data_IF_309629764175
#
_entry.id   IF_309629764175
#
_cell.length_a   1.000
_cell.length_b   1.000
_cell.length_c   1.000
_cell.angle_alpha   90.00
_cell.angle_beta   90.00
_cell.angle_gamma   90.00
#
_symmetry.space_group_name_H-M   'P 1'
#
loop_
_entity.id
_entity.type
_entity.pdbx_description
1 polymer ?
#
# COMPACT_ATOMS: atom_id res chain seq x y z
N UNK A 1 50.57 15.05 -37.44
CA UNK A 1 50.33 13.33 -37.43
C UNK A 1 49.31 13.18 -36.40
N UNK A 2 47.94 12.56 -37.11
CA UNK A 2 46.67 12.85 -36.52
C UNK A 2 46.40 11.83 -35.29
N UNK A 3 46.33 11.62 -34.31
CA UNK A 3 45.73 10.84 -33.80
C UNK A 3 44.13 11.02 -33.69
N UNK A 4 44.08 9.98 -34.63
CA UNK A 4 41.96 10.14 -35.04
C UNK A 4 41.10 9.51 -33.65
N UNK A 5 40.68 10.93 -32.93
CA UNK A 5 39.48 10.47 -31.93
C UNK A 5 38.67 9.02 -32.58
N UNK A 6 38.77 8.32 -32.50
CA UNK A 6 37.77 6.76 -33.27
C UNK A 6 36.39 7.39 -32.15
N UNK A 7 35.58 7.64 -32.96
CA UNK A 7 34.17 8.36 -32.93
C UNK A 7 33.32 6.49 -32.72
N UNK A 8 33.52 5.97 -31.49
CA UNK A 8 32.51 4.90 -31.46
C UNK A 8 31.81 4.45 -30.71
N UNK A 9 30.42 5.11 -31.28
CA UNK A 9 29.05 4.63 -30.58
C UNK A 9 28.23 5.14 -29.65
N UNK A 10 28.34 5.67 -29.10
CA UNK A 10 27.44 6.20 -27.96
C UNK A 10 27.93 7.91 -27.49
N UNK A 11 26.96 8.74 -27.71
CA UNK A 11 26.95 9.90 -26.36
C UNK A 11 26.81 9.69 -25.07
N UNK A 12 27.59 10.27 -24.31
CA UNK A 12 27.58 9.26 -22.35
C UNK A 12 26.56 10.02 -22.15
N UNK A 13 25.09 11.07 -22.64
CA UNK A 13 23.94 11.34 -22.15
C UNK A 13 22.89 10.77 -22.37
N UNK A 14 23.13 9.83 -23.45
CA UNK A 14 21.82 8.95 -24.06
C UNK A 14 21.92 8.01 -23.28
N UNK A 15 23.37 7.45 -22.88
CA UNK A 15 22.93 6.07 -22.27
C UNK A 15 23.09 6.24 -20.68
N UNK A 16 23.51 7.45 -20.13
CA UNK A 16 22.75 7.95 -18.57
C UNK A 16 21.71 8.08 -18.67
N UNK A 17 20.68 8.68 -19.68
CA UNK A 17 19.03 8.81 -20.02
C UNK A 17 18.72 7.42 -19.81
N UNK A 18 19.03 6.55 -20.81
CA UNK A 18 18.51 5.35 -20.73
C UNK A 18 18.45 4.29 -19.28
N UNK A 19 19.81 4.76 -18.65
CA UNK A 19 20.06 3.94 -17.06
C UNK A 19 19.06 4.64 -16.31
N UNK A 20 19.12 5.67 -16.45
CA UNK A 20 17.95 6.78 -15.52
C UNK A 20 16.59 6.29 -15.70
N UNK A 21 16.01 6.30 -17.21
CA UNK A 21 14.86 5.94 -17.23
C UNK A 21 14.26 4.12 -17.28
N UNK A 22 15.04 3.53 -17.54
CA UNK A 22 15.25 2.07 -17.41
C UNK A 22 14.76 1.68 -15.81
N UNK A 23 16.00 2.47 -14.74
CA UNK A 23 15.79 2.72 -13.46
C UNK A 23 14.59 3.04 -12.50
N UNK A 24 14.19 3.88 -13.28
CA UNK A 24 13.03 4.37 -12.84
C UNK A 24 11.72 4.05 -12.93
N UNK A 25 11.96 3.49 -13.91
CA UNK A 25 10.62 2.80 -14.41
C UNK A 25 10.72 1.25 -13.11
N UNK A 26 11.56 0.33 -13.33
CA UNK A 26 11.99 -0.75 -12.53
C UNK A 26 11.71 -0.44 -11.29
N UNK A 27 11.88 0.81 -10.75
CA UNK A 27 11.96 1.16 -9.23
C UNK A 27 10.03 1.09 -9.09
N UNK A 28 9.30 2.13 -10.02
CA UNK A 28 8.07 2.30 -9.96
C UNK A 28 7.36 0.96 -10.12
N UNK A 29 7.53 0.19 -11.00
CA UNK A 29 7.57 -1.12 -11.15
C UNK A 29 7.04 -2.17 -9.75
N UNK A 30 8.63 -2.04 -9.42
CA UNK A 30 8.94 -2.90 -7.93
C UNK A 30 7.70 -2.20 -7.05
N UNK A 31 7.51 -0.94 -6.64
CA UNK A 31 6.62 -0.10 -5.76
C UNK A 31 5.42 -0.80 -6.14
N UNK A 32 4.72 -0.74 -7.43
CA UNK A 32 3.40 -0.29 -7.52
C UNK A 32 2.98 -2.24 -7.33
N UNK A 33 4.12 -3.43 -7.72
CA UNK A 33 3.47 -4.75 -7.67
C UNK A 33 3.78 -5.10 -5.65
N UNK A 34 4.83 -4.00 -4.83
CA UNK A 34 5.06 -4.49 -3.70
C UNK A 34 3.46 -3.75 -2.51
N UNK A 35 3.22 -2.67 -3.40
CA UNK A 35 1.83 -2.32 -2.53
C UNK A 35 0.57 -3.47 -1.88
N UNK A 36 0.05 -3.50 -3.23
CA UNK A 36 -1.26 -4.54 -2.63
C UNK A 36 -0.23 -5.36 -1.74
N UNK A 37 0.69 -6.00 -1.39
CA UNK A 37 1.08 -6.69 -0.31
C UNK A 37 1.19 -6.29 0.97
N UNK A 38 1.63 -4.86 0.88
CA UNK A 38 1.27 -4.04 2.14
C UNK A 38 -0.37 -3.46 2.29
N UNK A 39 -1.04 -3.34 1.19
CA UNK A 39 -2.44 -2.54 1.37
C UNK A 39 -3.08 -3.77 1.98
N UNK A 40 -3.39 -5.23 1.55
CA UNK A 40 -3.59 -6.56 2.04
C UNK A 40 -3.92 -6.89 3.53
N UNK A 41 -2.11 -5.99 4.09
CA UNK A 41 -2.76 -6.12 5.60
C UNK A 41 -3.31 -4.93 6.17
N UNK A 42 -4.48 -4.27 5.50
CA UNK A 42 -4.82 -3.48 5.93
C UNK A 42 -6.47 -4.26 6.71
N UNK A 43 -7.58 -3.56 7.32
CA UNK A 43 -8.92 -4.05 7.48
C UNK A 43 -9.43 -4.48 6.09
N UNK A 44 -9.89 -5.16 6.18
CA UNK A 44 -11.45 -5.43 5.16
C UNK A 44 -12.42 -4.79 5.39
N UNK A 45 -13.14 -4.69 4.27
CA UNK A 45 -14.69 -3.56 3.94
C UNK A 45 -15.52 -4.35 4.91
N UNK A 46 -15.32 -6.18 5.35
CA UNK A 46 -15.99 -6.26 6.55
C UNK A 46 -16.13 -5.77 7.46
N UNK A 47 -14.94 -5.76 8.21
CA UNK A 47 -14.42 -5.70 9.51
C UNK A 47 -14.16 -3.55 9.48
N UNK A 48 -14.74 -3.00 8.64
CA UNK A 48 -14.62 -1.93 8.45
C UNK A 48 -16.47 -1.16 8.37
N UNK A 49 -17.34 -2.54 8.45
CA UNK A 49 -18.81 -2.04 8.42
C UNK A 49 -19.39 -2.10 9.78
N UNK A 50 -18.67 -2.44 10.47
CA UNK A 50 -19.35 -3.14 11.97
C UNK A 50 -19.27 -1.76 12.65
N UNK A 51 -20.17 -0.58 12.17
CA UNK A 51 -20.25 0.60 12.56
C UNK A 51 -21.00 1.03 13.59
N UNK A 52 -22.23 0.16 13.30
CA UNK A 52 -23.52 0.66 14.64
C UNK A 52 -24.00 -0.97 15.00
N UNK A 53 -24.81 -1.10 16.11
CA UNK A 53 -25.42 -2.40 16.86
C UNK A 53 -26.49 -1.80 17.63
N UNK A 54 -27.41 -2.42 17.32
CA UNK A 54 -29.04 -2.28 18.38
C UNK A 54 -29.07 -3.22 19.01
N UNK A 55 -29.33 -2.43 20.70
CA UNK A 55 -28.83 -3.25 21.84
C UNK A 55 -30.42 -3.36 22.47
N UNK A 56 -31.24 -3.95 22.37
CA UNK A 56 -32.55 -4.28 23.33
C UNK A 56 -32.34 -4.29 24.68
N UNK A 57 -32.54 -3.28 25.46
CA UNK A 57 -32.36 -3.18 26.89
C UNK A 57 -34.04 -3.15 27.81
N UNK A 58 -35.03 -3.35 26.94
CA UNK A 58 -36.45 -2.98 27.72
C UNK A 58 -36.26 -4.67 28.75
N UNK A 59 -35.41 -5.37 28.86
CA UNK A 59 -36.22 -6.33 29.92
C UNK A 59 -34.98 -6.50 30.21
N UNK A 60 -34.18 -5.31 31.23
CA UNK A 60 -33.02 -4.71 31.91
C UNK A 60 -34.11 -4.34 33.32
N UNK A 61 -33.54 -5.57 34.61
CA UNK A 61 -33.98 -4.99 35.92
C UNK A 61 -32.83 -3.70 36.66
N UNK A 62 -33.62 -2.87 37.36
CA UNK A 62 -32.66 -2.18 37.70
C UNK A 62 -31.46 -3.33 39.00
N UNK A 63 -30.57 -2.66 38.92
CA UNK A 63 -29.41 -3.55 39.24
C UNK A 63 -28.47 -4.51 38.31
N UNK A 64 -29.25 -4.77 37.40
CA UNK A 64 -28.65 -5.87 36.30
C UNK A 64 -27.57 -5.44 35.15
N UNK A 65 -26.69 -5.81 35.30
CA UNK A 65 -25.74 -5.14 33.86
C UNK A 65 -25.42 -6.17 32.84
N UNK A 66 -25.47 -5.81 31.36
CA UNK A 66 -25.28 -6.25 30.22
C UNK A 66 -23.61 -6.19 29.82
N UNK A 67 -23.15 -7.08 29.04
CA UNK A 67 -21.64 -6.70 28.75
C UNK A 67 -22.20 -7.52 27.20
N UNK A 68 -22.12 -6.41 26.51
CA UNK A 68 -22.37 -6.80 24.94
C UNK A 68 -20.70 -6.53 23.55
N UNK A 69 -20.53 -7.41 23.50
CA UNK A 69 -19.43 -7.08 22.17
C UNK A 69 -18.97 -6.56 21.18
N UNK A 70 -18.49 -5.27 21.33
CA UNK A 70 -18.55 -4.69 20.19
C UNK A 70 -17.19 -4.28 19.81
N UNK A 71 -16.96 -4.41 18.65
CA UNK A 71 -15.99 -4.27 17.73
C UNK A 71 -14.83 -4.69 18.44
N UNK A 72 -14.66 -6.04 18.79
CA UNK A 72 -14.13 -6.88 19.58
C UNK A 72 -13.33 -6.81 21.12
N UNK A 73 -14.40 -5.64 21.92
CA UNK A 73 -14.22 -5.38 23.02
C UNK A 73 -15.61 -5.88 23.43
N UNK A 74 -15.60 -6.43 24.84
CA UNK A 74 -16.59 -6.06 25.46
C UNK A 74 -17.65 -5.26 26.08
#
# INVERSE_FOLDING_TARGET
MSADKTADGADPDRREFLYLATGAVGAVGVAGLAWPFVDQMNPDASTRALASIEVDVSSLEPGQAITVKWRGKP
#
